data_IF_408614080403
#
_entry.id   IF_408614080403
#
_cell.length_a   1.000
_cell.length_b   1.000
_cell.length_c   1.000
_cell.angle_alpha   90.00
_cell.angle_beta   90.00
_cell.angle_gamma   90.00
#
_symmetry.space_group_name_H-M   'P 1'
#
loop_
_entity.id
_entity.type
_entity.pdbx_description
1 polymer ?
#
# COMPACT_ATOMS: atom_id res chain seq x y z
N UNK A 1 -9.52 13.63 -6.58
CA UNK A 1 -8.96 13.49 -4.73
C UNK A 1 -7.55 12.90 -4.90
N UNK A 2 -7.04 13.63 -3.97
CA UNK A 2 -5.84 12.99 -3.56
C UNK A 2 -5.59 11.93 -2.45
N UNK A 3 -4.72 11.07 -3.38
CA UNK A 3 -5.31 9.61 -2.91
C UNK A 3 -4.00 9.87 -1.65
N UNK A 4 -4.56 10.06 -0.37
CA UNK A 4 -3.92 10.37 0.54
C UNK A 4 -3.16 8.79 1.24
N UNK A 5 -4.37 7.94 1.41
CA UNK A 5 -3.77 6.37 1.17
C UNK A 5 -2.19 5.92 0.72
N UNK A 6 -2.49 5.74 -0.73
CA UNK A 6 -1.53 5.72 -1.73
C UNK A 6 -0.38 6.65 -1.47
N UNK A 7 -0.57 7.46 -1.17
CA UNK A 7 0.63 8.86 -0.57
C UNK A 7 1.55 8.49 0.55
N UNK A 8 1.03 7.63 1.52
CA UNK A 8 1.19 7.73 2.77
C UNK A 8 2.02 6.12 2.62
N UNK A 9 1.76 5.84 2.14
CA UNK A 9 2.08 3.92 1.46
C UNK A 9 3.43 4.21 1.24
N UNK A 10 3.75 4.68 0.33
CA UNK A 10 4.74 5.30 -0.45
C UNK A 10 5.87 6.38 0.05
N UNK A 11 5.14 6.69 0.53
CA UNK A 11 6.15 7.90 1.93
C UNK A 11 7.00 6.71 2.99
N UNK A 12 5.98 6.08 3.47
CA UNK A 12 6.58 5.04 4.81
C UNK A 12 7.62 3.56 3.81
N UNK A 13 7.18 2.88 2.54
CA UNK A 13 8.10 2.73 1.77
C UNK A 13 9.71 2.92 1.80
N UNK A 14 9.08 4.31 1.18
CA UNK A 14 10.70 5.15 0.93
C UNK A 14 11.52 5.15 2.61
N UNK A 15 11.00 5.19 4.09
CA UNK A 15 11.11 5.05 5.04
C UNK A 15 11.77 4.03 5.64
N UNK A 16 10.98 3.14 4.88
CA UNK A 16 11.50 2.07 5.38
C UNK A 16 12.73 1.41 4.04
N UNK A 17 13.35 2.39 3.20
CA UNK A 17 14.18 1.25 2.21
C UNK A 17 13.36 0.14 0.88
N UNK A 18 12.16 -0.02 1.15
CA UNK A 18 11.24 -1.04 0.79
C UNK A 18 10.51 -0.71 -0.26
N UNK A 19 11.30 -1.34 -1.32
CA UNK A 19 10.71 -1.45 -3.12
C UNK A 19 9.36 -1.90 -2.72
N UNK A 20 8.09 -0.77 -3.92
CA UNK A 20 6.86 -1.42 -3.96
C UNK A 20 6.98 -2.66 -4.65
N UNK A 21 7.82 -3.48 -5.07
CA UNK A 21 7.68 -4.75 -5.38
C UNK A 21 8.01 -5.75 -4.45
N UNK A 22 8.39 -5.65 -3.45
CA UNK A 22 8.21 -6.38 -2.09
C UNK A 22 7.36 -6.42 -1.56
N UNK A 23 6.68 -4.94 -1.61
CA UNK A 23 5.57 -4.90 -0.58
C UNK A 23 4.48 -5.94 -2.08
N UNK A 24 4.00 -6.06 -2.68
CA UNK A 24 3.22 -6.86 -3.99
C UNK A 24 3.75 -8.14 -3.28
N UNK A 25 4.98 -8.81 -3.72
CA UNK A 25 4.95 -9.66 -2.89
C UNK A 25 5.07 -10.23 -1.60
N UNK A 26 5.18 -9.63 -0.26
CA UNK A 26 4.53 -10.14 0.74
C UNK A 26 3.61 -10.07 1.34
N UNK A 27 2.49 -9.47 -0.11
CA UNK A 27 1.09 -9.37 0.16
C UNK A 27 0.73 -10.96 -1.09
N UNK A 28 1.44 -11.23 -1.41
CA UNK A 28 0.57 -11.98 -2.63
C UNK A 28 0.03 -11.53 -3.66
N UNK A 29 0.43 -10.80 -4.07
CA UNK A 29 -0.26 -9.87 -5.40
C UNK A 29 0.79 -9.42 -5.98
N UNK A 30 0.08 -9.12 -7.50
CA UNK A 30 1.01 -8.49 -8.65
C UNK A 30 1.09 -7.15 -8.65
N UNK A 31 2.01 -6.73 -8.49
CA UNK A 31 2.78 -5.05 -8.86
C UNK A 31 1.97 -4.47 -9.51
N UNK A 32 0.99 -4.35 -10.73
CA UNK A 32 0.19 -4.00 -11.35
C UNK A 32 -1.20 -3.46 -10.48
N UNK A 33 -1.97 -4.66 -9.82
CA UNK A 33 -2.97 -4.73 -8.73
C UNK A 33 -2.67 -3.52 -7.49
N UNK A 34 -1.40 -4.18 -6.82
CA UNK A 34 -1.19 -3.12 -6.00
C UNK A 34 -1.05 -1.72 -6.48
N UNK A 35 -0.27 -1.28 -7.81
CA UNK A 35 -0.32 0.38 -8.28
C UNK A 35 -2.06 0.41 -8.55
N UNK A 36 -2.97 -0.60 -8.41
CA UNK A 36 -4.31 0.12 -9.20
C UNK A 36 -4.96 0.36 -7.67
N UNK A 37 -4.85 -0.14 -6.36
CA UNK A 37 -4.81 0.15 -5.23
C UNK A 37 -4.23 1.37 -4.64
N UNK A 38 -2.93 1.41 -4.76
CA UNK A 38 -2.31 2.91 -4.34
C UNK A 38 -2.81 4.42 -5.39
N UNK A 39 -3.68 3.83 -6.43
CA UNK A 39 -3.93 4.60 -7.17
C UNK A 39 -5.32 4.91 -7.31
N UNK A 40 -6.06 4.67 -5.89
CA UNK A 40 -7.97 4.31 -5.86
C UNK A 40 -8.42 3.68 -7.28
N UNK A 41 -7.46 3.12 -7.71
CA UNK A 41 -8.38 2.53 -9.14
C UNK A 41 -9.35 0.99 -8.63
N UNK A 42 -8.77 0.66 -7.31
CA UNK A 42 -9.69 -0.51 -6.81
C UNK A 42 -9.86 -0.01 -5.22
N UNK A 43 -10.66 -0.54 -4.95
CA UNK A 43 -10.88 -0.33 -3.56
C UNK A 43 -10.18 -1.60 -2.26
N UNK A 44 -9.81 -2.11 -2.59
CA UNK A 44 -9.26 -3.51 -1.69
C UNK A 44 -9.01 -3.50 -0.57
N UNK A 45 -10.14 -3.05 -0.25
CA UNK A 45 -10.27 -3.42 1.40
C UNK A 45 -9.41 -3.89 2.36
N UNK A 46 -9.18 -5.61 2.06
CA UNK A 46 -8.53 -6.28 2.59
C UNK A 46 -6.75 -6.43 2.43
N UNK A 47 -6.60 -5.82 0.96
CA UNK A 47 -5.71 -5.52 0.55
C UNK A 47 -4.89 -4.58 1.91
N UNK A 48 -5.52 -3.27 1.68
CA UNK A 48 -5.60 -2.21 2.61
C UNK A 48 -5.43 -2.47 4.32
N UNK A 49 -5.66 -3.12 4.66
CA UNK A 49 -5.93 -3.76 5.54
C UNK A 49 -4.60 -4.68 6.32
N UNK A 50 -3.92 -5.79 5.00
CA UNK A 50 -3.17 -6.06 5.07
C UNK A 50 -1.67 -4.80 5.28
N UNK A 51 -1.74 -4.11 4.15
CA UNK A 51 -0.84 -3.22 4.07
C UNK A 51 -0.11 -2.31 4.93
N UNK A 52 -1.43 -2.13 5.97
CA UNK A 52 -1.67 -1.12 7.35
C UNK A 52 -1.06 -2.65 8.02
N UNK A 53 -1.00 -3.93 8.47
CA UNK A 53 -0.55 -4.34 9.33
C UNK A 53 1.46 -4.25 9.19
N UNK A 54 1.74 -4.50 7.76
CA UNK A 54 3.03 -4.84 7.02
C UNK A 54 3.55 -3.85 7.27
N UNK A 55 3.26 -2.48 7.00
CA UNK A 55 3.90 -1.85 6.87
C UNK A 55 3.91 -0.70 8.65
N UNK A 56 3.35 -1.09 9.52
CA UNK A 56 2.92 -1.00 10.88
C UNK A 56 2.18 0.58 10.88
N UNK A 57 1.56 1.21 10.00
CA UNK A 57 0.48 2.20 10.00
C UNK A 57 -0.35 2.42 10.83
N UNK A 58 -0.45 3.53 11.27
CA UNK A 58 -1.52 3.80 11.98
C UNK A 58 -2.41 3.77 11.22
N UNK A 59 -3.67 3.01 11.26
CA UNK A 59 -4.96 3.44 10.86
C UNK A 59 -5.35 4.84 10.95
N UNK A 60 -5.62 5.34 9.71
CA UNK A 60 -6.37 6.70 9.92
C UNK A 60 -7.43 6.55 10.05
N UNK A 61 -8.42 6.39 11.41
CA UNK A 61 -9.74 6.52 11.89
C UNK A 61 -10.33 7.74 11.12
#
# INVERSE_FOLDING_TARGET
MRNEFGMKVRATLFAKNMPQKELAKLLGISSAYLSDILRDKREGKNVRAKIIKILDMKEVS
#
